data_IF_298894408648
#
_entry.id   IF_298894408648
#
_cell.length_a   1.000
_cell.length_b   1.000
_cell.length_c   1.000
_cell.angle_alpha   90.00
_cell.angle_beta   90.00
_cell.angle_gamma   90.00
#
_symmetry.space_group_name_H-M   'P 1'
#
loop_
_entity.id
_entity.type
_entity.pdbx_description
1 polymer ?
#
# COMPACT_ATOMS: atom_id res chain seq x y z
N UNK A 1 13.76 -8.07 15.43
CA UNK A 1 14.01 -6.59 16.07
C UNK A 1 14.49 -6.86 17.25
N UNK A 2 15.43 -5.91 17.00
CA UNK A 2 15.90 -5.84 18.84
C UNK A 2 15.65 -4.79 19.33
N UNK A 3 15.27 -5.06 20.80
CA UNK A 3 14.58 -3.97 21.43
C UNK A 3 15.25 -4.52 23.16
N UNK A 4 16.05 -3.75 23.94
CA UNK A 4 16.52 -4.39 24.90
C UNK A 4 17.27 -5.07 25.38
N UNK A 5 18.38 -5.55 24.53
CA UNK A 5 19.28 -6.45 24.28
C UNK A 5 18.25 -7.80 23.96
N UNK A 6 16.71 -8.07 23.44
CA UNK A 6 16.71 -8.93 22.91
C UNK A 6 16.05 -8.75 21.84
N UNK A 7 16.15 -10.26 21.23
CA UNK A 7 16.05 -10.67 19.88
C UNK A 7 14.66 -10.86 19.81
N UNK A 8 13.89 -9.90 19.19
CA UNK A 8 12.12 -10.76 18.53
C UNK A 8 12.17 -11.48 17.62
N UNK A 9 11.90 -12.24 17.17
CA UNK A 9 11.89 -13.18 15.56
C UNK A 9 10.10 -13.44 15.64
N UNK A 10 9.72 -13.10 14.31
CA UNK A 10 8.08 -14.13 14.00
C UNK A 10 8.66 -14.98 12.85
N UNK A 11 8.24 -16.25 12.86
CA UNK A 11 8.19 -17.02 12.01
C UNK A 11 6.86 -17.96 12.15
N UNK A 12 6.91 -18.60 11.14
CA UNK A 12 5.61 -19.50 10.72
C UNK A 12 5.09 -20.35 11.66
N UNK A 13 6.01 -20.82 12.49
CA UNK A 13 5.05 -21.43 13.88
C UNK A 13 4.73 -20.49 15.29
N UNK A 14 5.55 -19.19 15.10
CA UNK A 14 5.32 -18.61 16.39
C UNK A 14 6.44 -17.33 16.36
N UNK A 15 6.10 -16.50 17.66
CA UNK A 15 7.14 -15.43 17.47
C UNK A 15 7.65 -15.90 19.21
N UNK A 16 9.09 -15.64 18.91
CA UNK A 16 10.33 -15.99 20.03
C UNK A 16 10.62 -14.63 20.37
N UNK A 17 11.29 -14.58 21.82
CA UNK A 17 11.99 -13.37 21.97
C UNK A 17 13.42 -14.62 22.61
N UNK A 18 14.52 -13.81 22.23
CA UNK A 18 15.68 -14.52 22.50
C UNK A 18 16.82 -13.00 23.41
N UNK A 19 17.14 -13.77 24.72
CA UNK A 19 17.89 -12.82 25.55
C UNK A 19 19.69 -12.64 24.50
N UNK A 20 19.74 -11.96 24.36
CA UNK A 20 20.83 -11.64 23.56
C UNK A 20 22.35 -11.74 24.58
N UNK A 21 22.20 -11.62 25.99
CA UNK A 21 23.19 -12.06 26.88
C UNK A 21 23.34 -13.43 27.00
N UNK A 22 22.47 -14.14 27.16
CA UNK A 22 22.32 -15.27 28.02
C UNK A 22 22.09 -16.66 26.78
N UNK A 23 21.70 -16.16 25.38
CA UNK A 23 21.17 -17.11 24.45
C UNK A 23 19.75 -17.72 24.89
N UNK A 24 19.32 -17.55 25.53
CA UNK A 24 18.04 -18.25 26.31
C UNK A 24 16.79 -17.98 25.01
N UNK A 25 16.17 -18.54 24.54
CA UNK A 25 14.66 -18.20 23.90
C UNK A 25 13.36 -18.54 24.94
N UNK A 26 12.88 -17.70 25.03
CA UNK A 26 11.00 -17.70 24.97
C UNK A 26 10.33 -17.76 23.82
N UNK A 27 9.47 -18.50 24.07
CA UNK A 27 8.03 -18.53 23.15
C UNK A 27 7.15 -17.28 23.77
N UNK A 28 6.40 -16.54 23.08
CA UNK A 28 5.81 -15.51 23.20
C UNK A 28 4.20 -15.98 22.33
N UNK A 29 4.38 -16.77 21.05
CA UNK A 29 2.47 -16.85 20.76
C UNK A 29 2.68 -17.58 19.43
N UNK A 30 1.49 -18.07 19.09
CA UNK A 30 1.64 -18.80 17.94
C UNK A 30 0.95 -17.73 16.63
N UNK A 31 1.04 -18.20 15.43
CA UNK A 31 0.51 -17.72 14.38
C UNK A 31 0.67 -16.17 13.85
N UNK A 32 1.98 -15.29 14.64
CA UNK A 32 2.25 -14.12 14.17
C UNK A 32 2.58 -13.78 12.91
N UNK A 33 1.69 -12.85 12.26
CA UNK A 33 1.98 -12.72 10.88
C UNK A 33 3.22 -11.04 11.21
N UNK A 34 2.89 -10.64 12.13
CA UNK A 34 3.69 -9.59 12.06
C UNK A 34 3.42 -8.68 13.85
N UNK A 35 4.78 -8.00 13.95
CA UNK A 35 4.66 -7.65 15.55
C UNK A 35 5.51 -6.26 15.24
N UNK A 36 5.34 -5.35 16.31
CA UNK A 36 5.91 -3.92 16.83
C UNK A 36 5.62 -3.86 18.43
N UNK A 37 6.94 -2.96 18.62
CA UNK A 37 7.07 -2.48 20.10
C UNK A 37 7.18 -1.23 20.16
N UNK A 38 5.87 -0.48 20.80
CA UNK A 38 5.52 1.14 20.80
C UNK A 38 6.76 1.65 22.12
N UNK A 39 6.75 2.54 22.35
CA UNK A 39 7.35 3.52 23.22
C UNK A 39 7.41 3.43 24.45
N UNK A 40 6.52 2.67 24.94
CA UNK A 40 5.49 2.34 26.23
C UNK A 40 5.48 1.35 26.84
N UNK A 41 6.65 0.27 25.84
CA UNK A 41 6.66 -0.69 25.82
C UNK A 41 5.94 -2.36 25.61
N UNK A 42 5.22 -1.63 25.06
CA UNK A 42 3.71 -2.64 25.00
C UNK A 42 4.58 -3.37 23.17
N UNK A 43 4.46 -4.52 23.32
CA UNK A 43 4.15 -5.31 22.30
C UNK A 43 3.08 -5.81 21.25
N UNK A 44 2.89 -5.19 20.58
CA UNK A 44 1.81 -5.31 19.48
C UNK A 44 1.73 -6.61 18.26
N UNK A 45 0.80 -7.48 18.20
CA UNK A 45 0.87 -8.29 17.29
C UNK A 45 -0.01 -9.17 16.57
N UNK A 46 -0.13 -8.74 15.52
CA UNK A 46 -0.86 -9.47 14.75
C UNK A 46 -1.25 -11.26 14.63
N UNK A 47 -2.53 -11.20 14.92
CA UNK A 47 -2.89 -13.11 15.00
C UNK A 47 -3.49 -13.12 14.25
N UNK A 48 -4.09 -13.93 13.30
CA UNK A 48 -4.90 -14.05 12.11
C UNK A 48 -5.85 -12.49 11.88
N UNK A 49 -7.02 -12.59 12.16
CA UNK A 49 -7.91 -11.27 12.27
C UNK A 49 -7.81 -10.26 13.48
N UNK A 50 -6.92 -10.28 14.34
CA UNK A 50 -7.06 -10.14 15.46
C UNK A 50 -5.37 -9.14 16.12
N UNK A 51 -5.86 -7.84 16.70
CA UNK A 51 -4.68 -7.62 17.38
C UNK A 51 -4.43 -7.32 18.58
N UNK A 52 -3.64 -8.15 18.95
CA UNK A 52 -3.16 -7.94 20.57
C UNK A 52 -2.11 -6.86 20.91
N UNK A 53 -2.64 -6.20 22.45
CA UNK A 53 -1.31 -5.48 22.99
C UNK A 53 -1.24 -5.91 23.80
N UNK A 54 -0.01 -6.24 24.52
CA UNK A 54 0.53 -6.82 25.44
C UNK A 54 1.90 -6.15 26.62
N UNK A 55 1.80 -5.60 28.04
CA UNK A 55 2.78 -5.42 28.21
C UNK A 55 4.06 -6.39 28.35
N UNK A 56 5.34 -5.67 27.70
CA UNK A 56 6.37 -6.64 28.11
C UNK A 56 6.74 -6.63 29.43
N UNK A 57 6.68 -6.19 29.98
CA UNK A 57 6.73 -6.61 31.95
C UNK A 57 5.75 -7.25 32.61
N UNK A 58 4.45 -7.28 31.94
CA UNK A 58 3.78 -8.16 32.44
C UNK A 58 2.90 -8.77 31.12
N UNK A 59 3.30 -9.70 30.75
CA UNK A 59 2.49 -10.53 29.22
C UNK A 59 1.07 -10.75 29.96
N UNK A 60 0.43 -10.80 31.10
CA UNK A 60 -0.74 -11.11 31.50
C UNK A 60 -1.73 -10.32 31.22
N UNK A 61 -1.39 -8.60 31.29
CA UNK A 61 -1.69 -7.97 30.94
C UNK A 61 -1.70 -7.34 29.24
N UNK A 62 -2.60 -8.33 28.87
CA UNK A 62 -3.07 -8.48 27.15
C UNK A 62 -4.61 -7.28 27.06
N UNK A 63 -4.74 -6.63 26.07
CA UNK A 63 -5.82 -6.50 25.09
C UNK A 63 -6.05 -7.07 23.72
N UNK A 64 -6.84 -7.55 23.55
CA UNK A 64 -7.86 -8.03 21.84
C UNK A 64 -8.25 -7.19 21.42
N UNK A 65 -8.20 -6.76 20.41
CA UNK A 65 -8.76 -5.98 19.35
C UNK A 65 -8.88 -6.67 17.96
N UNK A 66 -10.88 -6.96 18.04
CA UNK A 66 -11.11 -7.48 16.49
C UNK A 66 -11.22 -6.54 15.83
N UNK A 67 -10.42 -7.00 14.55
CA UNK A 67 -9.90 -5.62 13.23
C UNK A 67 -11.47 -5.98 12.48
N UNK A 68 -11.78 -4.34 12.02
CA UNK A 68 -13.02 -4.03 11.19
C UNK A 68 -12.61 -5.11 10.01
N UNK A 69 -13.60 -6.12 9.66
CA UNK A 69 -13.47 -6.47 8.20
C UNK A 69 -14.34 -6.29 7.31
N UNK A 70 -13.60 -5.63 6.38
CA UNK A 70 -14.17 -5.05 4.78
C UNK A 70 -13.65 -5.83 3.86
N UNK A 71 -14.67 -6.32 3.35
CA UNK A 71 -14.38 -7.30 1.52
C UNK A 71 -14.28 -8.38 1.81
N UNK A 72 -14.04 -9.43 0.74
CA UNK A 72 -13.99 -10.76 1.00
C UNK A 72 -12.31 -11.16 1.17
N UNK A 73 -11.65 -10.56 1.02
CA UNK A 73 -10.42 -10.84 1.26
C UNK A 73 -10.00 -9.40 2.32
N UNK A 74 -9.53 -10.66 3.59
CA UNK A 74 -9.31 -9.72 4.97
C UNK A 74 -7.53 -10.61 5.42
N UNK A 75 -6.72 -9.93 5.37
CA UNK A 75 -5.53 -10.97 5.96
C UNK A 75 -4.60 -9.55 6.29
N UNK A 76 -4.55 -9.56 7.79
CA UNK A 76 -3.55 -8.46 8.55
C UNK A 76 -2.14 -9.25 7.36
N UNK A 77 -1.28 -7.86 6.75
CA UNK A 77 0.32 -8.51 7.03
C UNK A 77 1.17 -7.69 7.46
N UNK A 78 1.04 -6.23 7.72
CA UNK A 78 2.37 -5.78 8.59
C UNK A 78 1.46 -4.67 9.28
N UNK A 79 2.62 -4.60 10.45
CA UNK A 79 2.27 -3.44 11.91
C UNK A 79 3.56 -2.91 11.87
N UNK A 80 3.48 -1.74 12.53
CA UNK A 80 4.83 -0.76 12.35
C UNK A 80 4.82 -0.05 13.74
N UNK A 81 5.71 0.49 14.19
CA UNK A 81 5.53 1.97 15.44
C UNK A 81 6.46 2.61 14.41
N UNK A 82 5.78 4.13 14.00
CA UNK A 82 6.75 4.96 13.50
C UNK A 82 7.94 5.92 14.72
N UNK A 83 8.61 6.22 14.23
CA UNK A 83 9.42 7.28 15.13
C UNK A 83 8.89 8.10 15.86
N UNK A 84 7.39 8.16 15.86
CA UNK A 84 6.91 9.70 16.53
C UNK A 84 6.20 8.78 17.21
N UNK A 85 5.91 7.22 17.43
CA UNK A 85 5.63 6.28 18.16
C UNK A 85 4.11 5.61 18.38
N UNK A 86 3.55 6.15 16.52
CA UNK A 86 2.31 5.79 16.44
C UNK A 86 2.32 4.53 15.85
N UNK A 87 1.25 3.66 15.90
CA UNK A 87 1.10 2.16 15.51
C UNK A 87 0.23 2.26 14.55
N UNK A 88 0.94 1.86 12.79
CA UNK A 88 0.13 1.69 11.55
C UNK A 88 0.09 -0.05 11.46
N UNK A 89 -0.78 -0.57 10.77
CA UNK A 89 -0.91 -1.66 10.44
C UNK A 89 -1.46 -1.78 9.03
N UNK A 90 -1.20 -2.48 8.03
CA UNK A 90 -1.89 -3.02 6.81
C UNK A 90 -2.57 -4.10 6.99
N UNK A 91 -3.68 -4.12 6.32
CA UNK A 91 -4.95 -4.97 5.91
C UNK A 91 -4.79 -5.42 4.24
N UNK A 92 -4.76 -6.85 4.17
CA UNK A 92 -4.86 -7.32 2.68
C UNK A 92 -6.59 -7.12 2.13
N UNK A 93 -6.77 -6.04 1.19
CA UNK A 93 -8.35 -5.79 1.11
C UNK A 93 -9.33 -4.97 2.02
N UNK A 94 -8.27 -4.43 2.87
CA UNK A 94 -9.18 -3.09 4.11
C UNK A 94 -7.84 -2.16 4.50
N UNK A 95 -6.62 -2.05 3.68
CA UNK A 95 -6.40 -0.78 3.58
C UNK A 95 -5.03 -0.29 4.59
N UNK A 96 -5.04 0.66 4.78
CA UNK A 96 -4.12 1.12 6.29
C UNK A 96 -4.73 1.71 7.44
N UNK A 97 -4.41 1.12 8.73
CA UNK A 97 -5.20 1.85 10.15
C UNK A 97 -4.15 2.48 10.66
N UNK A 98 -4.65 3.61 11.58
CA UNK A 98 -4.30 4.13 12.84
C UNK A 98 -4.40 3.67 14.12
N UNK A 99 -3.43 3.31 14.94
CA UNK A 99 -4.26 2.97 16.27
C UNK A 99 -4.57 4.70 16.89
N UNK A 100 -5.52 4.71 17.12
CA UNK A 100 -6.03 6.43 18.39
C UNK A 100 -6.01 5.75 19.39
N UNK A 101 -5.11 6.26 19.94
CA UNK A 101 -5.03 5.71 21.74
C UNK A 101 -5.52 6.95 22.49
N UNK A 102 -6.34 7.80 21.87
CA UNK A 102 -6.94 8.82 22.82
C UNK A 102 -8.60 7.97 23.20
N UNK A 103 -9.11 7.68 21.77
CA UNK A 103 -10.14 6.90 21.33
C UNK A 103 -10.25 5.24 21.64
N UNK A 104 -8.96 4.81 21.72
CA UNK A 104 -8.77 3.35 21.97
C UNK A 104 -9.34 2.55 20.51
N UNK A 105 -9.43 3.27 19.74
CA UNK A 105 -10.01 2.52 18.21
C UNK A 105 -9.24 2.89 17.10
N UNK A 106 -9.46 2.69 15.85
CA UNK A 106 -8.40 2.68 14.20
C UNK A 106 -8.85 3.46 13.73
N UNK A 107 -7.99 4.89 13.51
CA UNK A 107 -9.09 5.88 12.08
C UNK A 107 -8.38 4.41 10.97
N UNK A 108 -8.66 4.84 10.08
CA UNK A 108 -9.45 4.13 8.47
C UNK A 108 -8.60 4.93 7.38
N UNK A 109 -8.04 4.33 6.61
CA UNK A 109 -7.37 4.89 5.50
C UNK A 109 -7.41 3.87 4.34
N UNK A 110 -8.16 4.45 3.26
CA UNK A 110 -8.28 2.87 2.24
C UNK A 110 -8.14 4.39 0.68
N UNK A 111 -8.33 3.57 -0.18
CA UNK A 111 -8.66 4.00 -1.61
C UNK A 111 -10.14 4.82 -1.60
N UNK A 112 -11.27 4.55 -1.37
CA UNK A 112 -12.57 5.19 -0.97
C UNK A 112 -12.17 6.60 -0.88
N UNK A 113 -11.58 6.40 0.91
CA UNK A 113 -11.33 8.15 1.09
C UNK A 113 -10.34 8.93 0.47
N UNK A 114 -9.61 8.18 -0.04
CA UNK A 114 -8.67 8.85 -1.29
C UNK A 114 -7.34 8.87 -1.39
N UNK A 115 -6.99 8.53 -0.05
CA UNK A 115 -5.91 7.90 0.68
C UNK A 115 -4.82 7.00 0.08
N UNK A 116 -5.18 6.05 0.19
CA UNK A 116 -4.38 4.73 -0.42
C UNK A 116 -4.81 4.71 -2.01
N UNK A 117 -4.13 4.67 -3.04
CA UNK A 117 -4.26 3.58 -4.37
C UNK A 117 -4.66 3.03 -4.36
N UNK A 118 -4.58 1.70 -3.45
CA UNK A 118 -5.59 0.36 -3.34
C UNK A 118 -5.95 0.23 -1.74
N UNK A 119 -6.46 -0.95 -1.78
CA UNK A 119 -7.26 -1.10 -0.56
C UNK A 119 -6.54 -2.71 -0.13
N UNK A 120 -5.95 -3.46 -1.38
CA UNK A 120 -4.95 -4.22 -0.98
C UNK A 120 -3.45 -4.25 -0.95
N UNK A 121 -3.31 -3.82 0.24
CA UNK A 121 -2.03 -3.17 1.17
C UNK A 121 -0.74 -4.45 0.92
N UNK A 122 0.48 -4.69 1.09
CA UNK A 122 0.81 -5.50 1.13
C UNK A 122 2.00 -5.35 2.71
N UNK A 123 2.50 -4.14 2.33
CA UNK A 123 3.58 -3.61 3.56
C UNK A 123 2.82 -1.79 3.83
N UNK A 124 3.58 -1.53 5.08
CA UNK A 124 3.84 -0.13 5.27
C UNK A 124 5.14 0.13 5.97
N UNK A 125 6.13 0.79 5.51
CA UNK A 125 7.20 1.45 6.36
C UNK A 125 7.06 3.00 6.47
N UNK A 126 8.03 3.71 7.34
CA UNK A 126 8.27 5.58 7.38
C UNK A 126 9.70 5.83 6.95
N UNK A 127 9.63 6.75 5.97
CA UNK A 127 10.10 7.14 5.40
C UNK A 127 11.44 8.02 6.28
N UNK A 128 12.48 8.52 5.82
CA UNK A 128 13.24 9.02 6.29
C UNK A 128 12.49 10.66 6.64
N UNK A 129 11.50 11.05 5.76
CA UNK A 129 11.05 12.52 5.77
C UNK A 129 9.44 11.69 6.80
N UNK A 130 9.20 11.35 7.44
CA UNK A 130 8.22 11.10 8.17
C UNK A 130 6.94 10.89 7.48
N UNK A 131 7.52 10.33 5.87
CA UNK A 131 6.00 9.79 5.07
C UNK A 131 5.71 8.87 5.62
N UNK A 132 4.54 7.70 5.15
CA UNK A 132 4.32 6.19 5.29
C UNK A 132 4.65 6.08 3.90
N UNK A 133 5.36 5.14 3.79
CA UNK A 133 5.51 4.60 2.39
C UNK A 133 4.33 2.80 2.22
N UNK A 134 3.14 2.88 1.77
CA UNK A 134 2.33 1.90 1.41
C UNK A 134 2.53 1.07 0.05
N UNK A 135 3.00 -0.08 0.11
CA UNK A 135 2.84 -0.98 -1.15
C UNK A 135 1.48 -1.50 -1.09
N UNK A 136 0.64 -1.84 -1.95
CA UNK A 136 0.01 -2.34 -2.68
C UNK A 136 -0.48 -2.87 -4.07
N UNK A 137 -1.04 -3.54 -4.53
CA UNK A 137 -1.17 -3.91 -6.14
C UNK A 137 -1.36 -3.63 -6.78
N UNK A 138 -1.31 -2.22 -7.05
CA UNK A 138 -1.76 -1.09 -7.65
C UNK A 138 -0.01 -0.21 -8.17
N UNK A 139 0.67 -0.64 -7.01
CA UNK A 139 1.67 0.72 -6.63
C UNK A 139 2.17 1.01 -5.25
N UNK A 140 2.91 1.95 -5.03
CA UNK A 140 3.23 2.88 -4.17
C UNK A 140 2.34 3.63 -3.32
N UNK A 141 1.83 3.87 -2.28
CA UNK A 141 1.26 5.22 -1.64
C UNK A 141 2.55 5.81 -0.88
N UNK A 142 2.40 7.46 -0.90
CA UNK A 142 3.59 7.88 0.03
C UNK A 142 2.19 8.73 0.86
N UNK A 143 2.01 8.53 2.11
CA UNK A 143 0.96 9.41 3.24
C UNK A 143 1.70 10.26 4.00
N UNK A 144 1.63 11.74 3.83
CA UNK A 144 1.98 12.05 5.02
C UNK A 144 1.10 12.25 5.96
N UNK A 145 1.08 11.33 7.32
CA UNK A 145 -0.21 11.14 8.25
C UNK A 145 0.14 12.13 9.24
N UNK A 146 0.56 13.37 8.79
CA UNK A 146 0.24 15.08 9.48
C UNK A 146 -0.97 15.57 8.85
N UNK A 147 -0.53 16.41 7.51
CA UNK A 147 -1.02 16.60 6.89
C UNK A 147 -2.52 15.80 6.21
N UNK A 148 -2.66 14.30 5.92
CA UNK A 148 -3.34 13.84 5.10
C UNK A 148 -3.03 13.79 3.22
N UNK A 149 -1.93 14.69 3.34
CA UNK A 149 -1.60 14.44 1.58
C UNK A 149 -0.91 13.27 1.52
N UNK A 150 -1.58 13.15 -0.22
CA UNK A 150 -0.74 11.45 -0.52
C UNK A 150 -0.56 11.71 -2.06
N UNK A 151 0.42 10.80 -2.11
CA UNK A 151 1.15 10.76 -3.72
C UNK A 151 1.18 9.07 -4.24
N UNK A 152 1.46 9.13 -5.19
CA UNK A 152 1.04 7.75 -5.65
C UNK A 152 1.89 7.84 -6.90
N UNK A 153 2.53 6.30 -6.52
CA UNK A 153 3.66 6.05 -7.60
C UNK A 153 3.17 4.47 -8.22
N UNK A 154 2.73 4.52 -9.45
CA UNK A 154 2.15 3.43 -10.38
C UNK A 154 2.79 2.19 -11.13
N UNK A 155 2.75 1.11 -10.71
CA UNK A 155 3.36 -0.27 -11.23
C UNK A 155 3.12 0.47 -13.26
N UNK A 156 4.02 0.12 -13.90
CA UNK A 156 4.26 0.23 -15.07
C UNK A 156 4.73 1.58 -15.92
N UNK A 157 3.95 2.49 -15.04
CA UNK A 157 4.40 4.01 -15.42
C UNK A 157 5.29 4.87 -14.53
N UNK A 158 4.99 4.94 -13.26
CA UNK A 158 6.31 5.29 -12.39
C UNK A 158 6.90 4.50 -11.89
N UNK A 159 7.07 3.25 -11.57
CA UNK A 159 7.38 1.81 -11.27
C UNK A 159 8.23 1.15 -12.27
N UNK A 160 9.16 0.83 -12.77
CA UNK A 160 9.66 -0.16 -13.65
C UNK A 160 9.54 -1.21 -13.36
N UNK A 161 8.65 -2.29 -12.69
CA UNK A 161 7.97 -3.47 -12.07
C UNK A 161 6.50 -3.64 -12.46
N UNK A 162 5.93 -4.39 -12.96
CA UNK A 162 4.90 -4.87 -13.32
C UNK A 162 3.76 -5.40 -12.03
N UNK A 163 4.13 -6.15 -11.15
CA UNK A 163 3.88 -6.39 -9.91
C UNK A 163 4.82 -6.29 -8.56
N UNK A 164 3.83 -5.63 -7.63
CA UNK A 164 5.19 -5.84 -6.48
C UNK A 164 4.45 -7.55 -5.82
N UNK A 165 5.21 -8.01 -5.29
CA UNK A 165 5.18 -9.14 -4.99
C UNK A 165 4.80 -9.03 -3.06
N UNK A 166 3.80 -9.95 -2.87
CA UNK A 166 2.87 -10.11 -1.33
C UNK A 166 4.37 -10.59 -0.39
N UNK A 167 4.59 -10.05 0.72
CA UNK A 167 5.31 -10.48 1.54
C UNK A 167 6.89 -9.55 1.16
N UNK A 168 6.83 -8.98 0.11
CA UNK A 168 7.84 -8.00 0.13
C UNK A 168 8.48 -6.89 1.09
N UNK A 169 9.76 -6.86 1.35
CA UNK A 169 10.03 -5.74 2.11
C UNK A 169 10.38 -4.56 1.25
N UNK A 170 10.22 -3.40 1.77
CA UNK A 170 10.55 -1.88 1.41
C UNK A 170 11.64 -1.83 2.35
N UNK A 171 12.68 -1.31 2.11
CA UNK A 171 13.97 -0.84 2.30
C UNK A 171 13.85 0.60 1.83
N UNK A 172 14.33 1.63 2.88
CA UNK A 172 14.32 2.62 3.49
C UNK A 172 16.10 3.04 3.18
N UNK A 173 16.38 4.11 2.46
CA UNK A 173 18.25 3.87 2.69
C UNK A 173 18.33 5.36 3.32
N UNK A 174 19.60 5.30 4.21
CA UNK A 174 19.97 6.10 4.51
C UNK A 174 20.49 7.87 3.88
N UNK A 175 20.36 7.49 2.90
CA UNK A 175 20.47 8.42 1.38
C UNK A 175 19.17 8.54 0.71
N UNK A 176 18.11 8.25 1.28
CA UNK A 176 16.34 8.62 1.06
C UNK A 176 16.34 7.67 -0.39
N UNK A 177 17.17 6.75 -0.66
CA UNK A 177 17.07 5.86 -1.80
C UNK A 177 16.25 4.41 -1.08
N UNK A 178 15.09 4.85 -1.69
CA UNK A 178 13.74 3.24 -1.77
C UNK A 178 13.79 2.18 -2.62
N UNK A 179 13.75 1.30 -1.72
CA UNK A 179 13.53 -0.49 -2.78
C UNK A 179 12.05 -1.09 -2.53
N UNK A 180 12.02 -1.46 -3.44
CA UNK A 180 10.57 -2.11 -3.73
C UNK A 180 10.64 -3.77 -4.54
N UNK A 181 10.46 -4.22 -3.70
CA UNK A 181 10.36 -5.88 -4.36
C UNK A 181 9.28 -6.27 -5.17
N UNK A 182 9.65 -6.67 -6.42
CA UNK A 182 8.27 -7.35 -7.42
C UNK A 182 8.69 -8.65 -7.60
N UNK A 183 7.39 -9.47 -8.21
CA UNK A 183 7.80 -10.80 -8.63
C UNK A 183 8.82 -11.10 -9.75
N UNK A 184 8.81 -9.67 -10.47
CA UNK A 184 9.78 -9.72 -11.69
C UNK A 184 11.30 -8.85 -11.56
N UNK A 185 11.68 -8.62 -10.28
CA UNK A 185 12.49 -7.94 -9.89
C UNK A 185 12.42 -6.94 -8.73
N UNK A 186 13.65 -5.96 -8.65
CA UNK A 186 13.68 -4.80 -7.91
C UNK A 186 13.48 -3.46 -8.63
N UNK A 187 13.17 -2.61 -7.83
CA UNK A 187 12.96 -1.00 -8.51
C UNK A 187 13.90 -0.74 -7.15
N UNK A 188 14.76 0.23 -7.51
CA UNK A 188 14.93 1.49 -6.81
C UNK A 188 14.69 2.69 -7.30
N UNK A 189 14.38 3.71 -6.62
CA UNK A 189 13.92 5.13 -6.73
C UNK A 189 14.12 6.06 -5.81
N UNK A 190 14.17 7.47 -5.70
CA UNK A 190 14.07 8.65 -4.96
C UNK A 190 12.83 9.46 -4.60
N UNK A 191 11.96 9.62 -3.92
CA UNK A 191 11.11 10.26 -3.79
C UNK A 191 10.55 11.36 -5.06
N UNK A 192 11.34 12.22 -5.32
CA UNK A 192 11.36 13.86 -5.65
C UNK A 192 11.87 13.14 -7.25
N UNK A 193 11.82 12.03 -7.63
CA UNK A 193 12.15 11.54 -8.99
C UNK A 193 10.97 11.62 -9.60
N UNK A 194 10.05 10.81 -8.67
CA UNK A 194 8.73 10.53 -8.81
C UNK A 194 7.94 11.94 -9.41
N UNK A 195 8.15 13.26 -9.00
CA UNK A 195 8.21 14.83 -9.35
C UNK A 195 8.46 15.14 -10.66
N UNK A 196 9.57 14.53 -11.13
CA UNK A 196 10.06 15.10 -12.60
C UNK A 196 9.63 13.89 -13.53
N UNK A 197 8.51 13.35 -12.98
CA UNK A 197 7.78 11.74 -14.16
C UNK A 197 6.49 12.72 -14.27
N UNK A 198 6.52 13.87 -15.00
CA UNK A 198 4.89 14.35 -15.34
C UNK A 198 5.33 14.11 -17.19
N UNK A 199 4.09 12.75 -16.81
CA UNK A 199 4.36 12.44 -18.39
C UNK A 199 3.24 13.22 -18.94
N UNK A 200 3.21 13.96 -19.76
CA UNK A 200 2.67 14.92 -20.70
C UNK A 200 1.75 13.61 -21.60
N UNK A 201 1.21 13.60 -21.07
CA UNK A 201 -0.06 12.66 -21.65
C UNK A 201 -1.03 13.22 -22.51
N UNK A 202 -0.73 12.85 -24.10
CA UNK A 202 -1.73 13.00 -25.28
C UNK A 202 -2.96 12.10 -24.75
N UNK A 203 -4.07 12.56 -25.10
CA UNK A 203 -5.03 12.23 -24.88
C UNK A 203 -5.80 11.77 -26.05
N UNK A 204 -5.73 10.81 -26.89
CA UNK A 204 -6.14 10.58 -28.30
C UNK A 204 -7.88 9.41 -27.79
N UNK A 205 -8.53 9.72 -28.77
CA UNK A 205 -9.93 9.06 -29.10
C UNK A 205 -9.35 7.92 -30.30
N UNK A 206 -9.54 6.55 -29.62
CA UNK A 206 -9.05 5.49 -30.67
C UNK A 206 -9.87 4.75 -31.60
N UNK A 207 -11.20 5.05 -31.22
CA UNK A 207 -12.81 4.63 -31.77
C UNK A 207 -13.63 5.74 -32.24
N UNK A 208 -14.41 5.89 -33.04
CA UNK A 208 -16.16 6.26 -33.01
C UNK A 208 -17.09 4.97 -32.98
N UNK A 209 -18.09 4.94 -32.60
CA UNK A 209 -19.01 4.24 -32.38
C UNK A 209 -20.14 5.55 -32.81
N UNK A 210 -21.06 4.96 -34.16
CA UNK A 210 -22.48 5.59 -34.28
C UNK A 210 -23.26 4.23 -34.37
N UNK A 211 -24.52 4.75 -33.18
CA UNK A 211 -25.61 3.68 -33.14
C UNK A 211 -24.86 2.39 -33.28
N UNK A 212 -23.91 2.39 -32.09
CA UNK A 212 -23.25 0.83 -32.08
C UNK A 212 -22.43 0.36 -33.05
N UNK A 213 -22.16 0.88 -34.51
CA UNK A 213 -21.32 0.69 -34.91
C UNK A 213 -19.91 1.23 -35.16
N UNK A 214 -19.19 0.42 -35.36
CA UNK A 214 -17.54 1.24 -35.33
C UNK A 214 -17.59 1.99 -36.91
N UNK A 215 -17.43 2.74 -36.77
CA UNK A 215 -16.44 3.98 -38.12
C UNK A 215 -15.62 3.83 -38.11
N UNK A 216 -15.26 3.24 -40.10
CA UNK A 216 -13.67 3.27 -40.27
C UNK A 216 -13.48 4.51 -41.12
N UNK A 217 -12.42 5.42 -41.79
CA UNK A 217 -11.91 5.87 -42.36
C UNK A 217 -12.26 5.73 -43.69
N UNK A 218 -12.76 6.88 -44.69
CA UNK A 218 -13.28 6.59 -46.08
C UNK A 218 -14.85 6.43 -46.07
N UNK A 219 -14.64 5.83 -47.77
CA UNK A 219 -15.96 6.08 -47.99
C UNK A 219 -17.49 4.73 -47.52
N UNK A 220 -16.15 3.86 -47.13
CA UNK A 220 -16.86 2.45 -46.88
C UNK A 220 -18.31 2.71 -45.41
N UNK A 221 -17.64 3.86 -44.53
CA UNK A 221 -18.85 4.78 -43.29
C UNK A 221 -19.37 5.83 -44.41
N UNK A 222 -19.73 6.06 -45.06
CA UNK A 222 -20.58 7.46 -45.77
C UNK A 222 -19.62 8.61 -45.53
N UNK A 223 -18.43 8.33 -45.69
CA UNK A 223 -17.63 9.54 -45.40
C UNK A 223 -17.48 10.23 -44.27
N UNK A 224 -18.15 9.91 -42.81
CA UNK A 224 -18.17 10.81 -41.60
C UNK A 224 -16.54 10.96 -41.15
N UNK A 225 -15.57 9.92 -41.70
CA UNK A 225 -13.97 9.97 -41.32
C UNK A 225 -12.94 10.36 -42.57
N UNK A 226 -12.75 11.34 -42.73
CA UNK A 226 -11.57 11.09 -43.91
C UNK A 226 -10.17 10.67 -43.53
N UNK A 227 -9.84 10.54 -42.38
CA UNK A 227 -8.83 9.37 -42.19
C UNK A 227 -9.11 8.90 -40.62
N UNK A 228 -8.18 8.09 -39.74
CA UNK A 228 -8.22 7.26 -38.64
C UNK A 228 -8.60 8.15 -37.79
N UNK A 229 -9.13 7.91 -36.66
CA UNK A 229 -10.32 8.75 -35.75
C UNK A 229 -8.99 9.91 -34.86
N UNK A 230 -8.03 8.97 -34.42
CA UNK A 230 -6.91 9.62 -33.39
C UNK A 230 -6.34 10.74 -34.15
N UNK A 231 -6.23 10.87 -35.76
CA UNK A 231 -5.82 12.07 -36.23
C UNK A 231 -6.41 13.06 -37.06
N UNK A 232 -8.39 13.17 -36.61
CA UNK A 232 -9.32 13.50 -37.15
C UNK A 232 -9.32 14.59 -36.23
N UNK A 233 -9.13 16.20 -36.72
CA UNK A 233 -9.26 17.63 -36.59
C UNK A 233 -10.67 17.82 -35.91
N UNK A 234 -12.12 17.20 -36.83
CA UNK A 234 -13.61 17.19 -37.15
C UNK A 234 -14.09 16.26 -37.35
N UNK A 235 -15.44 16.14 -36.88
CA UNK A 235 -16.21 15.04 -37.56
C UNK A 235 -17.31 15.31 -37.42
N UNK A 236 -17.93 15.63 -38.50
CA UNK A 236 -19.69 16.11 -39.35
C UNK A 236 -20.61 15.00 -38.96
N UNK A 237 -21.56 14.98 -38.21
CA UNK A 237 -22.71 14.21 -37.98
C UNK A 237 -23.89 14.68 -38.13
N UNK A 238 -24.82 14.33 -39.19
CA UNK A 238 -26.30 14.51 -39.57
C UNK A 238 -27.18 14.05 -38.34
N UNK A 239 -28.50 15.18 -38.41
CA UNK A 239 -29.02 14.60 -37.05
C UNK A 239 -29.38 12.96 -36.76
N UNK A 240 -29.59 12.56 -38.02
CA UNK A 240 -30.05 10.94 -37.86
C UNK A 240 -28.60 10.32 -37.13
N UNK A 241 -27.42 10.89 -36.90
CA UNK A 241 -25.98 9.81 -36.59
C UNK A 241 -25.84 10.62 -35.12
N UNK A 242 -26.32 11.76 -34.47
CA UNK A 242 -26.42 12.31 -33.22
C UNK A 242 -27.63 11.41 -32.07
N UNK A 243 -27.94 10.78 -32.56
CA UNK A 243 -28.65 9.45 -31.41
C UNK A 243 -28.10 8.48 -30.74
#
# INVERSE_FOLDING_TARGET
MIHNDKLYVSAMNGTFVMDLDTDRFQWICRNAQSFTIDREENLWILIGTSLYKMELAHPDNQKHYALPRYGIQFEPKRIMTTRAGDIYFVVLGGGLYRYDKQTDSFIHYSQESGHLLSNYCYNVTETNSEELLVTSDKGVTFLNPFSGNTRFATLGANLPITSIADGCGILVCRNNELFVGGNDGLTSFYREDLDKMEKNYSLYFSELYIHNKRIYPGAVSGGILEEAFPFSKSIRLNYKQNN
#
